data_IF_862730678929
#
_entry.id   IF_862730678929
#
_cell.length_a   1.000
_cell.length_b   1.000
_cell.length_c   1.000
_cell.angle_alpha   90.00
_cell.angle_beta   90.00
_cell.angle_gamma   90.00
#
_symmetry.space_group_name_H-M   'P 1'
#
loop_
_entity.id
_entity.type
_entity.pdbx_description
1 polymer ?
#
# COMPACT_ATOMS: atom_id res chain seq x y z
N UNK A 1 -32.15 52.40 17.26
CA UNK A 1 -30.60 53.10 17.11
C UNK A 1 -29.97 51.72 17.40
N UNK A 2 -29.15 51.36 16.28
CA UNK A 2 -28.35 50.71 15.95
C UNK A 2 -26.54 50.47 16.81
N UNK A 3 -26.46 49.15 17.37
CA UNK A 3 -24.93 49.38 17.73
C UNK A 3 -24.30 47.74 17.25
N UNK A 4 -23.79 47.85 16.22
CA UNK A 4 -23.28 47.01 15.66
C UNK A 4 -21.73 46.74 16.35
N UNK A 5 -20.87 46.11 17.35
CA UNK A 5 -20.04 45.45 17.53
C UNK A 5 -18.78 45.23 16.26
N UNK A 6 -17.99 45.44 16.67
CA UNK A 6 -16.73 45.30 15.52
C UNK A 6 -16.38 43.79 15.39
N UNK A 7 -16.11 42.88 14.73
CA UNK A 7 -15.32 41.75 15.04
C UNK A 7 -13.95 41.82 14.51
N UNK A 8 -13.05 42.32 15.49
CA UNK A 8 -11.69 41.86 14.89
C UNK A 8 -11.25 40.78 14.90
N UNK A 9 -11.25 39.91 13.01
CA UNK A 9 -10.31 38.99 13.43
C UNK A 9 -8.71 39.14 13.37
N UNK A 10 -8.59 38.26 14.15
CA UNK A 10 -7.07 38.01 14.15
C UNK A 10 -6.87 37.19 13.12
N UNK A 11 -5.33 37.47 12.79
CA UNK A 11 -4.87 36.65 11.55
C UNK A 11 -4.47 35.38 12.44
N UNK A 12 -5.45 33.85 12.04
CA UNK A 12 -4.10 32.65 12.73
C UNK A 12 -2.91 32.44 12.15
N UNK A 13 -1.91 33.12 12.75
CA UNK A 13 -0.43 32.75 11.73
C UNK A 13 -0.44 31.39 11.72
N UNK A 14 -0.62 30.82 10.76
CA UNK A 14 -0.62 29.39 9.96
C UNK A 14 0.84 29.15 10.05
N UNK A 15 1.64 28.63 11.46
CA UNK A 15 2.50 28.09 11.97
C UNK A 15 2.67 26.61 11.12
N UNK A 16 3.78 26.97 9.82
CA UNK A 16 4.19 26.11 8.66
C UNK A 16 4.98 24.92 9.69
N UNK A 17 4.26 24.12 10.12
CA UNK A 17 5.66 23.12 11.02
C UNK A 17 6.20 22.44 9.85
N UNK A 18 7.65 23.39 10.50
CA UNK A 18 9.00 22.39 9.56
C UNK A 18 9.39 21.44 9.59
N UNK A 19 9.06 20.79 10.43
CA UNK A 19 9.54 19.12 11.05
C UNK A 19 8.64 18.58 9.82
N UNK A 20 7.62 18.45 9.51
CA UNK A 20 7.09 17.33 8.51
C UNK A 20 7.54 17.87 7.13
N UNK A 21 8.23 18.52 6.47
CA UNK A 21 8.80 18.76 5.47
C UNK A 21 10.13 18.19 5.59
N UNK A 22 11.05 18.21 6.65
CA UNK A 22 12.05 17.34 6.90
C UNK A 22 11.95 15.74 7.05
N UNK A 23 10.91 15.44 7.78
CA UNK A 23 10.51 14.02 7.71
C UNK A 23 10.06 13.71 6.31
N UNK A 24 9.31 14.75 5.61
CA UNK A 24 9.44 13.98 4.23
C UNK A 24 10.05 13.79 3.21
N UNK A 25 11.19 14.87 3.50
CA UNK A 25 12.11 14.72 2.94
C UNK A 25 12.84 13.38 2.84
N UNK A 26 13.01 13.81 4.21
CA UNK A 26 14.08 11.78 4.88
C UNK A 26 13.48 10.85 3.64
N UNK A 27 12.28 10.71 4.25
CA UNK A 27 11.08 9.94 4.01
C UNK A 27 11.21 9.50 2.06
N UNK A 28 11.29 10.47 1.45
CA UNK A 28 10.99 10.66 -0.21
C UNK A 28 12.77 10.37 -0.57
N UNK A 29 13.97 10.63 -0.33
CA UNK A 29 15.34 9.94 -0.19
C UNK A 29 15.16 8.85 0.15
N UNK A 30 14.65 8.40 1.00
CA UNK A 30 14.95 6.43 1.53
C UNK A 30 14.15 5.47 0.54
N UNK A 31 13.21 5.91 -0.03
CA UNK A 31 12.38 5.54 -0.93
C UNK A 31 12.40 5.36 -2.58
N UNK A 32 13.47 6.55 -2.88
CA UNK A 32 14.52 6.67 -4.13
C UNK A 32 15.33 5.62 -4.16
N UNK A 33 16.11 5.96 -2.60
CA UNK A 33 17.38 4.88 -2.62
C UNK A 33 16.66 3.54 -3.19
N UNK A 34 15.85 2.80 -2.45
CA UNK A 34 15.13 1.81 -2.71
C UNK A 34 14.55 1.37 -3.92
N UNK A 35 13.93 2.13 -4.33
CA UNK A 35 13.73 2.14 -6.16
C UNK A 35 14.55 2.13 -6.68
N UNK A 36 15.76 2.99 -6.77
CA UNK A 36 17.16 2.46 -7.56
C UNK A 36 17.63 1.13 -6.80
N UNK A 37 17.89 0.82 -5.79
CA UNK A 37 18.58 -0.62 -5.51
C UNK A 37 17.55 -1.35 -6.07
N UNK A 38 16.42 -1.80 -6.25
CA UNK A 38 15.02 -2.72 -6.66
C UNK A 38 15.52 -3.12 -8.21
N UNK A 39 15.73 -1.65 -9.29
CA UNK A 39 16.42 -1.57 -10.77
C UNK A 39 17.76 -0.78 -10.86
N UNK A 40 18.46 -1.55 -10.68
CA UNK A 40 19.99 -1.30 -10.95
C UNK A 40 19.81 -0.78 -12.42
N UNK A 41 20.40 0.50 -12.36
CA UNK A 41 20.73 1.22 -13.71
C UNK A 41 22.28 1.30 -14.07
N UNK A 42 21.84 0.30 -15.03
CA UNK A 42 23.37 -0.40 -15.80
C UNK A 42 24.40 0.81 -16.20
N UNK A 43 23.79 1.81 -16.47
CA UNK A 43 24.42 3.47 -16.68
C UNK A 43 25.49 3.54 -15.68
N UNK A 44 25.32 2.78 -14.60
CA UNK A 44 26.34 3.37 -13.21
C UNK A 44 27.19 2.67 -12.97
N UNK A 45 28.61 3.27 -12.75
CA UNK A 45 29.79 2.33 -11.90
C UNK A 45 29.34 1.55 -10.98
N UNK A 46 30.01 0.35 -11.16
CA UNK A 46 29.97 -0.94 -9.79
C UNK A 46 29.61 -0.36 -8.72
N UNK A 47 31.01 0.60 -8.35
CA UNK A 47 30.86 1.00 -7.08
C UNK A 47 29.83 1.46 -6.21
N UNK A 48 29.41 2.76 -7.21
CA UNK A 48 28.11 3.47 -7.06
C UNK A 48 26.95 2.08 -6.73
N UNK A 49 26.64 1.35 -7.47
CA UNK A 49 25.41 -0.29 -7.68
C UNK A 49 25.63 -0.47 -6.51
N UNK A 50 26.66 -0.75 -6.41
CA UNK A 50 26.78 -2.21 -4.80
C UNK A 50 26.99 -0.90 -3.59
N UNK A 51 27.42 0.26 -3.55
CA UNK A 51 27.09 1.05 -2.36
C UNK A 51 25.31 1.25 -2.93
N UNK A 52 24.74 1.30 -3.64
CA UNK A 52 23.13 1.97 -2.99
C UNK A 52 22.38 0.66 -2.97
N UNK A 53 22.96 -0.85 -3.45
CA UNK A 53 22.35 -1.86 -2.60
C UNK A 53 22.61 -2.10 -1.44
N UNK A 54 23.86 -2.19 -1.08
CA UNK A 54 24.01 -2.14 0.37
C UNK A 54 23.38 -1.28 1.32
N UNK A 55 23.23 0.18 0.71
CA UNK A 55 22.04 0.88 1.70
C UNK A 55 20.45 0.57 1.77
N UNK A 56 19.86 0.47 0.59
CA UNK A 56 18.54 -0.36 0.52
C UNK A 56 18.83 -1.49 1.11
N UNK A 57 19.33 -2.65 1.22
CA UNK A 57 19.40 -3.70 2.10
C UNK A 57 18.94 -3.49 3.17
N UNK A 58 20.45 -2.70 4.25
CA UNK A 58 19.80 -1.65 5.51
C UNK A 58 18.81 -1.24 5.26
N UNK A 59 17.82 -0.42 4.89
CA UNK A 59 16.65 0.22 4.54
C UNK A 59 16.19 -0.53 4.77
N UNK A 60 15.76 -2.06 3.70
CA UNK A 60 15.23 -2.91 3.88
C UNK A 60 14.75 -3.86 5.24
N UNK A 61 15.78 -4.09 5.58
CA UNK A 61 16.06 -4.59 6.68
C UNK A 61 15.13 -3.49 8.33
N UNK A 62 15.89 -2.22 8.13
CA UNK A 62 15.08 -1.93 9.22
C UNK A 62 13.65 -1.53 9.17
N UNK A 63 13.00 -1.34 7.76
CA UNK A 63 11.66 -1.50 7.41
C UNK A 63 10.83 -2.65 8.21
N UNK A 64 11.78 -3.98 7.94
CA UNK A 64 11.52 -4.91 8.14
C UNK A 64 11.42 -5.28 10.02
N UNK A 65 12.39 -4.71 10.75
CA UNK A 65 11.93 -4.83 11.72
C UNK A 65 11.20 -3.35 12.74
N UNK A 66 10.92 -2.45 11.92
CA UNK A 66 9.92 -1.92 12.64
C UNK A 66 8.03 -2.47 12.15
N UNK A 67 8.39 -3.22 10.89
CA UNK A 67 7.49 -4.15 10.22
C UNK A 67 6.80 -5.22 11.17
N UNK A 68 7.83 -5.81 11.86
CA UNK A 68 7.74 -6.73 13.03
C UNK A 68 7.46 -6.69 14.31
N UNK A 69 7.87 -5.16 14.83
CA UNK A 69 7.17 -4.55 15.92
C UNK A 69 6.08 -4.01 15.60
N UNK A 70 5.09 -3.49 14.52
CA UNK A 70 3.89 -2.95 14.11
C UNK A 70 3.06 -4.07 14.37
N UNK A 71 3.13 -5.51 13.81
CA UNK A 71 2.82 -6.29 13.80
C UNK A 71 2.34 -6.61 15.52
N UNK A 72 3.03 -6.84 16.46
CA UNK A 72 2.85 -6.81 17.66
C UNK A 72 2.39 -5.92 18.51
N UNK A 73 2.32 -5.15 18.01
CA UNK A 73 1.45 -3.55 18.32
C UNK A 73 0.19 -3.80 18.16
N UNK A 74 -0.10 -4.13 16.55
CA UNK A 74 -1.34 -4.36 15.85
C UNK A 74 -2.14 -5.86 16.69
N UNK A 75 -1.56 -6.74 16.93
CA UNK A 75 -1.72 -8.15 17.67
C UNK A 75 -2.74 -7.75 18.89
N UNK A 76 -1.62 -6.42 19.38
CA UNK A 76 -1.67 -6.42 21.05
C UNK A 76 -3.09 -5.35 21.52
N UNK A 77 -3.07 -4.99 19.99
CA UNK A 77 -4.24 -3.68 19.54
C UNK A 77 -5.91 -4.65 19.43
N UNK A 78 -5.39 -5.77 18.99
CA UNK A 78 -6.98 -6.28 18.75
C UNK A 78 -7.13 -7.48 19.85
N UNK A 79 -5.83 -7.44 20.88
CA UNK A 79 -5.92 -8.77 22.10
C UNK A 79 -7.15 -7.47 22.48
N UNK A 80 -6.65 -6.10 23.02
CA UNK A 80 -6.98 -5.19 23.88
C UNK A 80 -8.59 -4.80 23.27
N UNK A 81 -8.58 -4.51 21.99
CA UNK A 81 -10.20 -4.39 21.84
C UNK A 81 -11.19 -5.53 21.95
N UNK A 82 -11.02 -6.77 21.58
CA UNK A 82 -11.49 -8.09 21.92
C UNK A 82 -11.86 -8.28 23.35
N UNK A 83 -10.82 -8.17 24.22
CA UNK A 83 -11.07 -8.03 25.62
C UNK A 83 -12.14 -7.13 26.21
N UNK A 84 -11.71 -6.00 26.01
CA UNK A 84 -12.90 -4.72 25.80
C UNK A 84 -14.03 -4.95 25.82
N UNK A 85 -14.55 -5.55 24.58
CA UNK A 85 -15.77 -5.59 23.80
C UNK A 85 -16.17 -6.76 24.80
N UNK A 86 -15.50 -8.05 25.11
CA UNK A 86 -15.98 -8.95 25.73
C UNK A 86 -16.57 -8.56 27.22
N UNK A 87 -15.71 -7.60 28.21
CA UNK A 87 -16.08 -7.09 29.25
C UNK A 87 -16.96 -6.03 29.06
N UNK A 88 -17.65 -5.13 28.25
CA UNK A 88 -18.62 -4.40 27.68
C UNK A 88 -20.11 -4.61 27.69
N UNK A 89 -19.97 -6.32 26.71
CA UNK A 89 -21.01 -6.92 26.51
C UNK A 89 -20.67 -8.42 26.31
N UNK A 90 -20.99 -9.16 27.31
CA UNK A 90 -20.30 -10.47 27.42
C UNK A 90 -21.00 -11.45 26.66
N UNK A 91 -22.12 -11.13 25.74
CA UNK A 91 -22.92 -12.07 24.97
C UNK A 91 -22.04 -11.43 23.07
N UNK A 92 -21.00 -11.04 23.16
CA UNK A 92 -20.02 -10.78 21.55
C UNK A 92 -19.95 -12.11 21.19
N UNK A 93 -20.84 -12.69 20.59
CA UNK A 93 -19.90 -13.97 20.08
C UNK A 93 -18.54 -13.77 18.66
N UNK A 94 -18.79 -12.77 18.24
CA UNK A 94 -18.06 -12.03 17.13
C UNK A 94 -16.76 -11.80 18.08
N UNK A 95 -16.58 -11.34 18.97
CA UNK A 95 -15.63 -10.94 20.05
C UNK A 95 -14.71 -12.23 20.18
N UNK A 96 -15.54 -13.33 20.66
CA UNK A 96 -14.98 -15.01 21.46
C UNK A 96 -14.24 -15.38 19.89
N UNK A 97 -15.23 -15.33 19.04
CA UNK A 97 -14.86 -16.13 17.71
C UNK A 97 -13.20 -15.72 17.26
N UNK A 98 -12.85 -13.89 16.97
CA UNK A 98 -12.11 -13.58 16.68
C UNK A 98 -10.98 -13.72 17.40
N UNK A 99 -11.42 -14.02 18.69
CA UNK A 99 -10.01 -14.63 19.81
C UNK A 99 -9.43 -15.64 19.83
N UNK A 100 -10.67 -16.35 19.46
CA UNK A 100 -10.41 -18.46 19.55
C UNK A 100 -9.38 -18.45 17.91
N UNK A 101 -9.83 -17.54 16.82
CA UNK A 101 -9.21 -17.97 15.72
C UNK A 101 -8.02 -17.30 15.93
N UNK A 102 -7.63 -16.40 16.57
CA UNK A 102 -6.58 -15.86 16.81
C UNK A 102 -5.20 -16.58 17.46
N UNK A 103 -5.91 -17.21 18.69
CA UNK A 103 -5.16 -18.04 19.20
C UNK A 103 -4.76 -19.63 18.59
N UNK A 104 -5.75 -19.75 18.14
CA UNK A 104 -5.79 -20.84 16.81
C UNK A 104 -4.55 -20.79 16.25
N UNK A 105 -4.29 -19.55 15.05
CA UNK A 105 -3.74 -19.54 14.16
C UNK A 105 -2.03 -19.45 14.72
N UNK A 106 -1.77 -18.57 15.99
CA UNK A 106 -0.37 -18.75 16.52
C UNK A 106 -0.37 -20.32 16.96
N UNK A 107 -1.15 -20.44 17.89
CA UNK A 107 -0.80 -21.81 18.14
C UNK A 107 -0.25 -22.70 17.23
N UNK A 108 -0.96 -23.01 16.21
CA UNK A 108 -0.96 -23.91 15.21
C UNK A 108 0.40 -23.32 14.72
N UNK A 109 0.64 -22.52 14.62
CA UNK A 109 2.04 -21.86 13.73
C UNK A 109 3.41 -22.24 15.14
N UNK A 110 3.03 -22.08 16.35
CA UNK A 110 4.05 -22.70 17.22
C UNK A 110 4.28 -24.24 17.56
N UNK A 111 2.98 -25.09 17.34
CA UNK A 111 3.01 -26.58 16.83
C UNK A 111 3.93 -26.79 16.13
N UNK A 112 3.84 -25.74 14.90
CA UNK A 112 4.02 -26.68 13.39
C UNK A 112 5.86 -26.50 13.91
N UNK A 113 6.09 -25.35 14.79
CA UNK A 113 7.76 -24.56 14.42
C UNK A 113 8.59 -26.14 15.44
N UNK A 114 7.38 -26.11 16.59
CA UNK A 114 7.96 -27.28 17.63
C UNK A 114 8.29 -28.36 17.19
N UNK A 115 7.52 -29.27 16.37
CA UNK A 115 7.46 -30.73 15.69
C UNK A 115 8.16 -30.36 14.10
N UNK A 116 8.28 -29.47 13.44
CA UNK A 116 9.47 -29.30 12.74
C UNK A 116 10.81 -29.85 13.13
N UNK A 117 11.36 -30.86 13.56
CA UNK A 117 12.48 -31.47 14.22
C UNK A 117 12.78 -31.42 12.67
N UNK A 118 14.28 -31.55 12.36
CA UNK A 118 15.50 -30.59 11.57
C UNK A 118 15.20 -31.26 9.93
N UNK A 119 14.60 -32.03 9.87
CA UNK A 119 14.17 -32.84 8.10
C UNK A 119 13.29 -32.77 7.35
N UNK A 120 12.13 -32.68 7.64
CA UNK A 120 10.51 -32.86 7.64
C UNK A 120 9.91 -31.49 7.16
N UNK A 121 9.18 -31.57 5.37
CA UNK A 121 9.18 -30.45 4.99
C UNK A 121 7.42 -30.20 6.09
N UNK A 122 7.72 -28.89 6.41
CA UNK A 122 6.59 -28.53 7.86
C UNK A 122 5.35 -28.45 6.66
N UNK A 123 4.61 -29.09 7.61
CA UNK A 123 2.77 -29.57 7.15
C UNK A 123 2.79 -27.68 6.61
N UNK A 124 2.97 -27.15 5.67
CA UNK A 124 2.38 -25.74 5.00
C UNK A 124 1.20 -25.31 5.58
N UNK A 125 0.20 -25.85 6.24
CA UNK A 125 -0.71 -25.79 6.41
C UNK A 125 -1.16 -24.12 7.14
N UNK A 126 -0.32 -23.41 8.26
CA UNK A 126 -0.71 -22.35 8.20
C UNK A 126 0.11 -21.33 7.36
N UNK A 127 0.72 -21.70 6.37
CA UNK A 127 1.61 -20.67 4.73
C UNK A 127 0.13 -20.92 4.23
N UNK A 128 -0.48 -21.67 3.79
CA UNK A 128 -1.38 -22.22 3.25
C UNK A 128 -2.08 -20.85 3.45
N UNK A 129 -2.97 -21.01 5.10
CA UNK A 129 -4.03 -20.25 6.01
C UNK A 129 -3.17 -18.77 5.47
N UNK A 130 -1.98 -17.95 5.42
CA UNK A 130 -2.62 -17.17 5.45
C UNK A 130 -1.99 -16.97 3.94
N UNK A 131 -1.87 -17.33 2.47
CA UNK A 131 -1.49 -17.20 1.49
C UNK A 131 -3.10 -17.03 1.06
N UNK A 132 -4.23 -17.86 1.37
CA UNK A 132 -5.59 -17.94 1.17
C UNK A 132 -6.47 -16.69 1.47
N UNK A 133 -5.82 -15.85 2.82
CA UNK A 133 -6.09 -14.75 3.20
C UNK A 133 -5.76 -13.67 2.49
N UNK A 134 -4.68 -13.54 1.99
CA UNK A 134 -3.68 -12.45 1.35
C UNK A 134 -4.15 -12.67 -0.06
N UNK A 135 -4.50 -14.19 -0.35
CA UNK A 135 -4.70 -13.59 -1.83
C UNK A 135 -6.39 -13.13 -2.42
N UNK A 136 -6.95 -13.13 -0.82
CA UNK A 136 -8.74 -13.21 -0.75
C UNK A 136 -8.51 -11.58 -0.58
N UNK A 137 -7.86 -10.84 0.45
CA UNK A 137 -7.46 -9.15 0.54
C UNK A 137 -7.72 -8.90 -0.94
N UNK A 138 -5.86 -9.35 -1.41
CA UNK A 138 -5.50 -8.73 -2.74
C UNK A 138 -6.99 -8.91 -4.21
N UNK A 139 -7.53 -10.20 -3.83
CA UNK A 139 -8.90 -10.29 -4.73
C UNK A 139 -10.10 -8.79 -4.45
N UNK A 140 -10.32 -8.92 -3.35
CA UNK A 140 -11.15 -7.57 -3.01
C UNK A 140 -11.00 -6.03 -3.22
N UNK A 141 -9.42 -6.04 -3.59
CA UNK A 141 -8.69 -4.77 -3.40
C UNK A 141 -8.72 -4.34 -4.97
N UNK A 142 -8.25 -5.95 -5.65
CA UNK A 142 -8.47 -6.01 -6.96
C UNK A 142 -9.99 -5.49 -7.42
N UNK A 143 -10.68 -6.21 -6.92
CA UNK A 143 -11.85 -5.95 -7.77
C UNK A 143 -13.03 -4.39 -7.18
N UNK A 144 -12.35 -3.91 -6.02
CA UNK A 144 -12.81 -2.45 -6.04
C UNK A 144 -11.98 -1.28 -6.92
N UNK A 145 -10.37 -1.72 -7.42
CA UNK A 145 -9.84 -0.97 -8.21
C UNK A 145 -10.72 -1.12 -9.46
N UNK A 146 -10.78 -2.42 -10.18
CA UNK A 146 -12.05 -2.50 -11.12
C UNK A 146 -12.95 -1.81 -11.29
N UNK A 147 -13.88 -1.61 -10.55
CA UNK A 147 -14.79 -0.84 -10.44
C UNK A 147 -14.57 0.57 -10.51
N UNK A 148 -13.38 0.98 -10.23
CA UNK A 148 -12.78 2.39 -9.96
C UNK A 148 -12.70 2.57 -11.29
N UNK A 149 -11.93 1.68 -12.19
CA UNK A 149 -11.43 2.05 -13.38
C UNK A 149 -12.69 2.14 -14.55
N UNK A 150 -13.51 1.20 -14.58
CA UNK A 150 -14.73 0.41 -15.46
C UNK A 150 -15.54 2.23 -15.18
N UNK A 151 -15.51 2.84 -13.72
CA UNK A 151 -16.62 4.15 -13.65
C UNK A 151 -15.71 5.41 -14.08
N UNK A 152 -14.14 5.18 -13.68
CA UNK A 152 -13.61 6.36 -14.37
C UNK A 152 -13.55 6.34 -15.71
N UNK A 153 -13.24 5.44 -16.40
CA UNK A 153 -13.65 5.17 -18.18
C UNK A 153 -15.08 5.81 -18.48
N UNK A 154 -16.19 4.81 -17.59
CA UNK A 154 -17.09 5.64 -18.38
C UNK A 154 -17.64 7.08 -17.99
N UNK A 155 -17.27 7.90 -16.82
CA UNK A 155 -17.38 9.27 -16.40
C UNK A 155 -16.35 9.91 -17.85
N UNK A 156 -14.94 9.49 -17.94
CA UNK A 156 -14.23 9.97 -19.19
C UNK A 156 -15.38 10.04 -20.49
N UNK A 157 -15.96 9.43 -21.07
CA UNK A 157 -16.52 9.29 -22.27
C UNK A 157 -17.61 10.06 -22.06
N UNK A 158 -18.36 9.70 -20.96
CA UNK A 158 -19.63 10.72 -21.33
C UNK A 158 -19.44 12.62 -20.57
N UNK A 159 -18.58 13.02 -20.25
CA UNK A 159 -18.25 14.32 -19.65
C UNK A 159 -18.42 15.30 -20.67
N UNK A 160 -17.33 15.14 -21.70
CA UNK A 160 -17.27 15.41 -23.54
C UNK A 160 -16.11 14.84 -23.68
N UNK A 161 -16.29 14.25 -25.25
CA UNK A 161 -15.38 13.76 -26.10
C UNK A 161 -14.21 14.52 -26.84
N UNK A 162 -13.28 14.27 -25.55
CA UNK A 162 -12.67 15.44 -26.19
C UNK A 162 -10.63 13.65 -26.62
N UNK A 163 -9.95 14.61 -27.11
CA UNK A 163 -8.36 13.94 -28.42
C UNK A 163 -8.03 13.21 -26.73
N UNK A 164 -8.21 13.55 -25.72
CA UNK A 164 -7.71 12.73 -24.44
C UNK A 164 -9.19 11.54 -24.46
N UNK A 165 -10.05 11.88 -24.23
CA UNK A 165 -10.82 10.43 -24.32
C UNK A 165 -10.24 9.82 -25.10
N UNK A 166 -10.83 10.01 -26.55
CA UNK A 166 -10.28 9.56 -27.67
C UNK A 166 -9.20 8.38 -27.67
N UNK A 167 -7.82 9.33 -27.31
CA UNK A 167 -6.61 8.34 -26.72
C UNK A 167 -6.84 7.41 -25.92
N UNK A 168 -7.51 7.30 -24.52
CA UNK A 168 -8.06 6.75 -23.33
C UNK A 168 -8.58 5.64 -24.36
N UNK A 169 -9.60 5.45 -25.07
CA UNK A 169 -10.36 4.59 -25.66
C UNK A 169 -9.69 3.70 -26.56
N UNK A 170 -8.76 4.52 -26.93
CA UNK A 170 -8.19 3.67 -28.52
C UNK A 170 -6.79 3.17 -27.93
N UNK A 171 -5.98 3.30 -26.71
CA UNK A 171 -5.24 2.69 -26.23
C UNK A 171 -5.83 1.24 -25.44
N UNK A 172 -7.12 1.73 -24.32
CA UNK A 172 -7.85 0.60 -23.85
C UNK A 172 -8.26 -0.84 -24.83
N UNK A 173 -8.79 -0.15 -25.71
CA UNK A 173 -9.14 -1.17 -27.08
C UNK A 173 -8.33 -2.08 -27.78
N UNK A 174 -6.86 -1.33 -27.86
CA UNK A 174 -5.68 -2.31 -28.72
C UNK A 174 -5.20 -2.84 -27.31
N UNK A 175 -4.73 -2.81 -25.87
CA UNK A 175 -4.72 -3.54 -25.10
C UNK A 175 -5.54 -4.65 -24.59
N UNK A 176 -6.87 -4.39 -24.87
CA UNK A 176 -8.01 -5.22 -24.94
C UNK A 176 -8.05 -6.27 -25.78
N UNK A 177 -7.66 -6.15 -27.31
CA UNK A 177 -7.17 -6.72 -28.02
C UNK A 177 -6.14 -7.80 -27.77
N UNK A 178 -5.18 -6.85 -27.56
CA UNK A 178 -3.49 -7.75 -27.32
C UNK A 178 -3.77 -8.89 -26.17
N UNK A 179 -4.51 -8.67 -25.29
CA UNK A 179 -5.04 -9.43 -24.44
C UNK A 179 -5.73 -11.25 -24.95
N UNK A 180 -6.57 -10.53 -26.17
CA UNK A 180 -7.36 -11.98 -26.22
C UNK A 180 -6.28 -12.91 -27.17
N UNK A 181 -6.31 -14.30 -27.34
CA UNK A 181 -5.78 -15.00 -27.57
C UNK A 181 -5.96 -15.40 -29.26
N UNK A 182 -6.06 -14.39 -29.51
CA UNK A 182 -6.20 -14.62 -31.26
C UNK A 182 -5.13 -15.23 -31.67
N UNK A 183 -5.15 -16.59 -31.78
CA UNK A 183 -3.95 -17.11 -32.62
C UNK A 183 -3.41 -16.60 -34.40
N UNK A 184 -2.16 -16.02 -33.86
CA UNK A 184 -1.88 -15.42 -35.78
C UNK A 184 -1.23 -14.42 -35.62
N UNK A 185 -1.66 -13.39 -34.63
CA UNK A 185 -0.82 -12.01 -34.66
C UNK A 185 0.07 -11.59 -33.99
N UNK A 186 0.96 -12.00 -34.54
CA UNK A 186 2.46 -11.71 -34.40
C UNK A 186 2.67 -10.00 -34.09
N UNK A 187 1.84 -9.09 -34.62
CA UNK A 187 1.88 -7.18 -34.83
C UNK A 187 0.94 -7.29 -33.55
N UNK A 188 0.35 -7.95 -32.66
CA UNK A 188 -0.99 -7.53 -31.82
C UNK A 188 0.15 -7.66 -30.73
N UNK A 189 1.22 -8.74 -30.60
CA UNK A 189 1.93 -8.97 -29.38
C UNK A 189 3.14 -8.45 -29.36
N UNK A 190 3.72 -7.53 -30.31
CA UNK A 190 4.72 -6.67 -30.37
C UNK A 190 3.96 -5.40 -29.89
N UNK A 191 3.05 -4.96 -30.02
CA UNK A 191 1.88 -3.44 -29.56
C UNK A 191 2.26 -3.93 -28.21
N UNK A 192 1.62 -5.25 -27.37
CA UNK A 192 1.01 -4.98 -26.45
C UNK A 192 2.54 -4.96 -25.45
N UNK A 193 3.11 -5.91 -25.89
CA UNK A 193 5.03 -5.60 -25.58
C UNK A 193 5.19 -4.19 -25.17
N UNK A 194 5.63 -3.62 -26.00
CA UNK A 194 5.62 -1.98 -26.27
C UNK A 194 4.75 -1.48 -25.06
N UNK A 195 3.88 -1.57 -25.47
CA UNK A 195 2.50 -1.17 -24.43
C UNK A 195 2.85 -1.33 -22.81
N UNK A 196 3.25 -2.56 -22.53
CA UNK A 196 3.59 -3.02 -21.30
C UNK A 196 4.83 -2.71 -20.84
N UNK A 197 6.11 -2.73 -22.04
CA UNK A 197 7.40 -1.87 -21.49
C UNK A 197 7.49 -0.30 -21.51
N UNK A 198 7.07 0.20 -22.21
CA UNK A 198 6.95 1.68 -22.19
C UNK A 198 5.74 2.52 -21.31
N UNK A 199 4.67 2.56 -21.93
CA UNK A 199 4.13 3.44 -20.86
C UNK A 199 3.40 2.65 -19.88
N UNK A 200 3.32 1.47 -19.63
CA UNK A 200 2.52 0.63 -18.49
C UNK A 200 3.35 0.50 -17.18
N UNK A 201 4.92 0.39 -17.78
CA UNK A 201 5.76 0.60 -16.59
C UNK A 201 6.04 2.11 -16.24
N UNK A 202 6.16 2.75 -16.90
CA UNK A 202 6.54 4.65 -16.52
C UNK A 202 5.08 4.45 -15.73
N UNK A 203 3.51 4.39 -16.02
CA UNK A 203 2.97 4.46 -15.43
C UNK A 203 3.08 4.17 -13.63
N UNK A 204 3.01 2.42 -14.05
CA UNK A 204 3.51 1.82 -12.49
C UNK A 204 4.70 2.54 -11.72
N UNK A 205 5.93 3.17 -12.36
CA UNK A 205 6.86 3.84 -11.75
C UNK A 205 6.53 5.34 -11.42
N UNK A 206 5.03 6.01 -11.99
CA UNK A 206 4.79 7.30 -11.57
C UNK A 206 3.92 6.93 -9.99
N UNK A 207 2.94 5.89 -10.14
CA UNK A 207 2.44 5.14 -9.33
C UNK A 207 2.79 5.05 -7.85
N UNK A 208 3.93 4.13 -8.31
CA UNK A 208 4.97 3.50 -7.23
C UNK A 208 5.06 5.21 -6.12
N UNK A 209 6.11 6.02 -7.10
CA UNK A 209 6.19 7.18 -6.52
C UNK A 209 5.26 7.99 -5.60
N UNK A 210 3.88 8.00 -6.52
CA UNK A 210 2.68 8.67 -5.63
C UNK A 210 2.20 8.05 -4.48
N UNK A 211 2.32 6.60 -4.55
CA UNK A 211 1.90 5.85 -3.11
C UNK A 211 2.90 6.20 -2.17
N UNK A 212 3.97 6.07 -2.21
CA UNK A 212 4.94 6.52 -1.34
C UNK A 212 5.32 7.66 -0.59
N UNK A 213 4.93 8.67 -1.80
CA UNK A 213 4.80 10.57 -1.26
C UNK A 213 3.56 10.57 -0.24
N UNK A 214 2.01 9.61 -0.45
CA UNK A 214 1.38 9.85 0.04
C UNK A 214 1.36 9.01 1.59
N UNK A 215 2.40 8.04 1.28
CA UNK A 215 2.74 7.34 2.91
C UNK A 215 3.56 8.23 3.78
N UNK A 216 4.82 9.19 3.36
CA UNK A 216 5.36 9.60 3.73
C UNK A 216 4.97 10.95 4.38
N UNK A 217 3.56 11.65 3.45
CA UNK A 217 2.89 12.53 4.36
C UNK A 217 2.08 12.26 5.10
N UNK A 218 1.59 10.95 5.22
CA UNK A 218 0.41 10.41 6.07
C UNK A 218 1.25 10.32 7.34
N UNK A 219 2.77 9.76 7.78
CA UNK A 219 3.65 9.75 8.15
C UNK A 219 3.94 10.82 9.12
N UNK A 220 4.34 11.56 8.57
CA UNK A 220 4.72 12.82 8.69
C UNK A 220 3.38 13.72 9.63
N UNK A 221 2.16 13.47 8.92
CA UNK A 221 0.79 14.33 10.10
C UNK A 221 1.15 13.33 11.09
N UNK A 222 1.20 12.25 11.22
CA UNK A 222 0.98 11.16 12.31
C UNK A 222 2.42 11.90 13.53
N UNK A 223 3.69 11.82 13.06
CA UNK A 223 4.31 12.37 13.91
C UNK A 223 4.41 13.52 13.95
N UNK A 224 3.74 14.60 13.65
CA UNK A 224 3.74 16.24 13.67
C UNK A 224 2.10 16.23 14.81
N UNK A 225 2.12 15.09 15.25
CA UNK A 225 0.43 14.91 15.91
C UNK A 225 -0.97 15.84 15.83
N UNK A 226 -1.58 16.24 14.09
CA UNK A 226 -2.19 16.90 13.39
C UNK A 226 -3.70 15.99 13.40
N UNK A 227 -3.24 14.41 13.69
CA UNK A 227 -4.27 14.16 13.69
C UNK A 227 -4.64 13.68 15.45
N UNK A 228 -4.95 14.44 15.79
CA UNK A 228 -5.70 14.16 17.38
C UNK A 228 -7.15 13.73 17.34
N UNK A 229 -7.09 12.61 17.13
CA UNK A 229 -8.74 11.96 17.19
C UNK A 229 -8.94 10.75 18.44
N UNK A 230 -8.29 11.64 19.54
CA UNK A 230 -8.58 11.04 20.96
C UNK A 230 -8.98 12.00 21.69
N UNK A 231 -9.90 12.73 21.85
CA UNK A 231 -11.14 13.58 22.80
C UNK A 231 -12.07 13.06 22.76
N UNK A 232 -12.48 11.40 23.43
CA UNK A 232 -13.72 11.47 24.06
C UNK A 232 -13.01 10.09 25.34
#
# INVERSE_FOLDING_TARGET
MNQQKPLTGRPERRRIKIGGALLAALSSGLMIIILLALQPIEALPADIRTGIGNLGQLLIQLVAVTAAIAVGVGLLNLVRSQARSLRRFPNNLYSLITLIVLVGIIGLRVFERLNAGSDANPTQTSLILMDTLQVTVESALAGILFFFLVYSGYRLLRRRFTLWSALFVLAAVIVLIGYSPLAGAEFLTTIREWMLTVPVSGGMRGLLIGVALGVVVVGARLFIGGDRTFRE
#
